data_IF_672710806642
#
_entry.id   IF_672710806642
#
_cell.length_a   1.000
_cell.length_b   1.000
_cell.length_c   1.000
_cell.angle_alpha   90.00
_cell.angle_beta   90.00
_cell.angle_gamma   90.00
#
_symmetry.space_group_name_H-M   'P 1'
#
loop_
_entity.id
_entity.type
_entity.pdbx_description
1 polymer ?
#
# COMPACT_ATOMS: atom_id res chain seq x y z
N UNK A 1 -5.30 2.89 -26.43
CA UNK A 1 -4.69 3.79 -25.73
C UNK A 1 -2.51 2.93 -25.94
N UNK A 2 -2.85 1.68 -25.64
CA UNK A 2 -1.27 1.16 -25.43
C UNK A 2 -0.42 0.91 -26.57
N UNK A 3 -1.33 1.05 -27.88
CA UNK A 3 -0.39 0.98 -29.16
C UNK A 3 0.03 2.54 -29.75
N UNK A 4 -0.20 3.25 -28.96
CA UNK A 4 -0.23 4.84 -29.27
C UNK A 4 1.16 5.56 -28.62
N UNK A 5 1.56 5.08 -27.26
CA UNK A 5 2.35 5.62 -26.51
C UNK A 5 3.66 4.83 -27.62
N UNK A 6 3.67 3.38 -27.99
CA UNK A 6 4.69 2.97 -28.67
C UNK A 6 5.26 3.35 -29.92
N UNK A 7 4.24 4.05 -30.56
CA UNK A 7 4.41 4.98 -31.83
C UNK A 7 5.90 6.22 -31.57
N UNK A 8 5.25 6.97 -30.19
CA UNK A 8 5.78 8.28 -30.01
C UNK A 8 7.48 7.72 -29.39
N UNK A 9 7.88 7.05 -28.40
CA UNK A 9 9.08 6.54 -28.00
C UNK A 9 10.09 6.70 -29.56
N UNK A 10 9.59 5.66 -30.28
CA UNK A 10 10.54 5.25 -31.59
C UNK A 10 10.13 6.67 -32.72
N UNK A 11 9.44 7.47 -32.64
CA UNK A 11 8.88 8.47 -33.62
C UNK A 11 10.28 9.86 -32.73
N UNK A 12 10.26 10.03 -31.79
CA UNK A 12 11.81 10.87 -31.31
C UNK A 12 12.78 10.33 -31.69
N UNK A 13 13.30 9.05 -31.53
CA UNK A 13 14.03 8.77 -32.04
C UNK A 13 14.49 8.73 -33.78
N UNK A 14 13.47 8.96 -34.59
CA UNK A 14 13.15 9.16 -35.70
C UNK A 14 13.63 10.45 -36.29
N UNK A 15 13.08 11.46 -35.25
CA UNK A 15 13.05 12.94 -35.07
C UNK A 15 14.31 13.31 -35.11
N UNK A 16 15.06 12.96 -34.00
CA UNK A 16 16.90 12.83 -33.45
C UNK A 16 17.45 12.52 -34.52
N UNK A 17 17.29 11.55 -35.83
CA UNK A 17 18.11 11.43 -36.74
C UNK A 17 17.23 12.67 -37.81
N UNK A 18 16.70 13.34 -38.26
CA UNK A 18 16.02 14.16 -38.96
C UNK A 18 16.43 15.25 -38.96
N UNK A 19 17.07 15.60 -38.24
CA UNK A 19 17.88 17.26 -37.41
C UNK A 19 19.13 17.70 -38.56
N UNK A 20 19.18 17.06 -39.82
CA UNK A 20 19.96 17.49 -40.65
C UNK A 20 19.67 18.31 -41.73
N UNK A 21 19.08 19.02 -42.31
CA UNK A 21 19.03 19.46 -43.45
C UNK A 21 17.71 20.96 -43.59
N UNK A 22 18.01 22.40 -43.04
CA UNK A 22 17.05 23.15 -43.22
C UNK A 22 17.32 23.86 -44.46
N UNK A 23 16.29 23.41 -45.28
CA UNK A 23 15.32 23.96 -46.45
C UNK A 23 13.78 23.00 -47.28
N UNK A 24 12.88 23.59 -46.83
CA UNK A 24 11.42 23.15 -47.15
C UNK A 24 11.78 22.71 -48.55
N UNK A 25 12.08 22.97 -49.40
CA UNK A 25 11.93 23.04 -50.88
C UNK A 25 13.02 22.24 -51.43
N UNK A 26 13.94 21.31 -50.53
CA UNK A 26 14.59 20.24 -50.84
C UNK A 26 14.49 19.04 -50.16
N UNK A 27 13.54 19.45 -49.14
CA UNK A 27 13.22 17.89 -48.21
C UNK A 27 12.39 17.15 -48.49
N UNK A 28 13.09 15.76 -48.45
CA UNK A 28 12.06 14.75 -49.19
C UNK A 28 10.75 14.69 -48.11
N UNK A 29 10.40 13.49 -48.48
CA UNK A 29 8.75 13.48 -48.06
C UNK A 29 8.63 12.99 -46.38
N UNK A 30 9.51 12.57 -45.99
CA UNK A 30 9.54 12.18 -44.81
C UNK A 30 10.38 13.19 -43.57
N UNK A 31 11.16 14.15 -44.38
CA UNK A 31 11.69 15.25 -44.07
C UNK A 31 10.37 16.26 -43.40
N UNK A 32 9.55 16.78 -44.59
CA UNK A 32 8.72 17.16 -45.09
C UNK A 32 7.27 17.06 -43.74
N UNK A 33 7.57 15.61 -43.81
CA UNK A 33 6.73 15.04 -42.63
C UNK A 33 6.83 15.62 -40.95
N UNK A 34 8.55 15.25 -40.95
CA UNK A 34 8.70 15.92 -39.47
C UNK A 34 8.78 17.55 -39.40
N UNK A 35 8.89 18.18 -40.23
CA UNK A 35 8.70 19.65 -40.06
C UNK A 35 7.16 19.82 -39.60
N UNK A 36 6.65 19.01 -40.16
CA UNK A 36 4.78 19.24 -39.84
C UNK A 36 4.37 19.24 -38.30
N UNK A 37 4.47 18.11 -37.82
CA UNK A 37 4.91 17.34 -36.31
C UNK A 37 5.62 18.57 -35.96
N UNK A 38 6.77 18.54 -35.66
CA UNK A 38 7.62 19.74 -35.16
C UNK A 38 6.79 20.71 -34.95
N UNK A 39 6.52 21.87 -36.40
CA UNK A 39 5.65 23.13 -35.97
C UNK A 39 4.35 22.91 -35.88
N UNK A 40 3.58 21.99 -35.87
CA UNK A 40 1.95 21.37 -35.54
C UNK A 40 1.71 21.99 -36.54
N UNK A 41 1.93 21.99 -37.85
CA UNK A 41 1.84 22.56 -39.04
C UNK A 41 0.50 21.70 -39.77
N UNK A 42 -0.92 22.09 -40.87
CA UNK A 42 -0.93 21.43 -41.39
C UNK A 42 -0.90 20.57 -42.58
N UNK A 43 -1.52 19.31 -42.27
CA UNK A 43 -0.76 18.41 -43.36
C UNK A 43 -0.87 19.03 -45.13
N UNK A 44 -1.37 19.92 -45.05
CA UNK A 44 -1.72 20.40 -46.53
C UNK A 44 -0.48 20.46 -47.23
N UNK A 45 0.91 20.49 -46.82
CA UNK A 45 2.34 20.08 -47.49
C UNK A 45 2.36 18.82 -47.92
N UNK A 46 1.40 18.07 -47.41
CA UNK A 46 1.60 16.64 -47.97
C UNK A 46 0.29 16.33 -49.21
N UNK A 47 0.80 16.13 -50.14
CA UNK A 47 -0.29 16.27 -51.71
C UNK A 47 -1.26 14.90 -51.55
N UNK A 48 -1.16 13.79 -50.49
CA UNK A 48 -1.69 13.05 -50.41
C UNK A 48 -1.62 11.89 -48.70
N UNK A 49 -2.92 11.74 -48.44
CA UNK A 49 -3.29 10.98 -47.06
C UNK A 49 -2.39 9.50 -47.12
N UNK A 50 -2.16 8.93 -48.62
CA UNK A 50 -1.84 7.74 -48.78
C UNK A 50 -0.01 7.87 -48.89
N UNK A 51 0.24 8.75 -49.14
CA UNK A 51 1.61 9.68 -49.43
C UNK A 51 2.12 9.30 -47.93
N UNK A 52 1.72 10.01 -46.62
CA UNK A 52 2.16 9.98 -45.59
C UNK A 52 2.00 8.22 -45.35
N UNK A 53 1.07 7.50 -44.97
CA UNK A 53 1.28 5.95 -44.75
C UNK A 53 2.02 5.38 -45.18
N UNK A 54 2.53 5.51 -46.65
CA UNK A 54 4.19 5.00 -47.52
C UNK A 54 4.98 5.54 -46.86
N UNK A 55 5.43 7.03 -46.40
CA UNK A 55 6.34 7.16 -45.71
C UNK A 55 6.71 6.26 -44.43
N UNK A 56 5.64 6.52 -43.47
CA UNK A 56 5.80 5.62 -42.73
C UNK A 56 6.06 4.57 -42.50
N UNK A 57 5.72 3.55 -43.98
CA UNK A 57 6.02 2.21 -43.57
C UNK A 57 7.36 1.87 -44.64
N UNK A 58 7.69 2.87 -45.38
CA UNK A 58 9.10 2.44 -45.87
C UNK A 58 10.38 3.02 -44.99
N UNK A 59 10.18 4.15 -43.77
CA UNK A 59 10.97 4.03 -42.14
C UNK A 59 10.84 3.42 -41.92
N UNK A 60 9.47 2.35 -41.73
CA UNK A 60 9.80 1.14 -40.81
C UNK A 60 10.29 -0.16 -40.97
N UNK A 61 10.64 -0.29 -42.20
CA UNK A 61 11.24 -0.88 -43.05
C UNK A 61 12.99 -0.77 -43.09
N UNK A 62 13.24 0.40 -43.15
CA UNK A 62 14.17 1.11 -43.32
C UNK A 62 14.82 0.57 -41.49
N UNK A 63 14.25 0.94 -40.94
CA UNK A 63 14.51 1.07 -39.08
C UNK A 63 14.67 -0.39 -38.78
N UNK A 64 14.06 -1.52 -39.09
CA UNK A 64 13.86 -2.98 -39.55
C UNK A 64 15.59 -3.32 -39.91
N UNK A 65 15.99 -2.82 -41.04
CA UNK A 65 17.29 -2.65 -41.60
C UNK A 65 18.48 -2.61 -40.67
N UNK A 66 18.00 -1.34 -40.13
CA UNK A 66 19.49 -0.76 -39.22
C UNK A 66 19.22 -1.51 -37.66
N UNK A 67 20.25 -2.47 -37.44
CA UNK A 67 20.24 -3.55 -36.55
C UNK A 67 20.16 -2.30 -35.02
N UNK A 68 21.15 -1.06 -35.14
CA UNK A 68 21.53 -0.67 -33.84
C UNK A 68 20.19 -0.14 -33.43
N UNK A 69 19.83 0.46 -34.45
CA UNK A 69 18.53 1.41 -34.30
C UNK A 69 17.39 0.55 -33.67
N UNK A 70 17.05 -0.64 -34.55
CA UNK A 70 16.13 -1.18 -34.19
C UNK A 70 16.21 -1.67 -32.64
N UNK A 71 17.57 -2.80 -32.31
CA UNK A 71 17.39 -2.86 -31.15
C UNK A 71 17.26 -2.09 -30.18
N UNK A 72 17.93 -0.43 -30.03
CA UNK A 72 17.75 0.27 -29.01
C UNK A 72 16.33 0.65 -28.92
N UNK A 73 15.54 1.13 -30.00
CA UNK A 73 14.03 1.06 -30.04
C UNK A 73 13.43 -0.22 -28.97
N UNK A 74 13.77 -0.75 -29.42
CA UNK A 74 13.45 -2.66 -28.64
C UNK A 74 13.58 -2.27 -27.38
N UNK A 75 15.19 -2.23 -27.15
CA UNK A 75 15.55 -1.97 -25.78
C UNK A 75 14.64 -0.70 -24.71
N UNK A 76 14.10 0.37 -25.25
CA UNK A 76 13.83 1.37 -24.69
C UNK A 76 12.35 0.93 -24.28
N UNK A 77 11.76 -0.04 -25.22
CA UNK A 77 10.08 -0.18 -24.94
C UNK A 77 10.23 -1.47 -24.03
N UNK A 78 10.84 -2.14 -23.88
CA UNK A 78 11.46 -3.33 -23.13
C UNK A 78 11.35 -2.27 -22.20
N UNK A 79 12.42 -1.52 -21.73
CA UNK A 79 12.50 -0.44 -20.43
C UNK A 79 11.25 0.06 -20.07
N UNK A 80 10.49 0.56 -20.88
CA UNK A 80 9.56 1.55 -20.25
C UNK A 80 8.19 0.10 -20.20
N UNK A 81 8.23 -1.04 -20.63
CA UNK A 81 7.25 -2.20 -19.92
C UNK A 81 7.89 -2.69 -18.68
N UNK A 82 9.09 -2.77 -18.44
CA UNK A 82 9.40 -3.62 -17.08
C UNK A 82 9.11 -2.35 -16.25
N UNK A 83 9.53 -1.01 -16.22
CA UNK A 83 9.22 0.01 -15.75
C UNK A 83 7.80 -0.13 -15.02
N UNK A 84 6.41 0.13 -16.11
CA UNK A 84 5.04 -0.06 -15.53
C UNK A 84 5.04 -1.15 -15.02
N UNK A 85 5.33 -2.34 -15.02
CA UNK A 85 5.12 -3.69 -14.71
C UNK A 85 5.24 -4.00 -13.56
N UNK A 86 6.88 -3.32 -13.04
CA UNK A 86 7.55 -3.52 -12.28
C UNK A 86 7.03 -2.69 -10.91
N UNK A 87 6.20 -1.24 -11.47
CA UNK A 87 5.51 -0.14 -10.26
C UNK A 87 4.59 -1.07 -9.83
N UNK A 88 3.54 -1.70 -10.49
CA UNK A 88 2.47 -2.17 -10.35
C UNK A 88 2.81 -4.05 -9.88
N UNK A 89 3.61 -4.06 -9.88
CA UNK A 89 4.00 -5.39 -8.93
C UNK A 89 4.22 -5.36 -7.67
N UNK A 90 4.80 -4.27 -7.66
CA UNK A 90 5.71 -3.67 -5.88
C UNK A 90 4.28 -2.73 -5.38
N UNK A 91 3.58 -2.51 -5.83
CA UNK A 91 2.35 -1.68 -5.48
C UNK A 91 1.20 -2.96 -4.90
N UNK A 92 0.71 -3.82 -5.70
CA UNK A 92 0.22 -5.17 -5.29
C UNK A 92 0.02 -5.90 -4.36
N UNK A 93 2.03 -5.92 -4.20
CA UNK A 93 2.45 -7.17 -3.37
C UNK A 93 2.45 -6.14 -2.00
N UNK A 94 3.18 -4.45 -1.77
CA UNK A 94 2.90 -3.86 -0.79
C UNK A 94 1.56 -4.13 -0.11
N UNK A 95 0.39 -4.15 -0.80
CA UNK A 95 -0.88 -4.03 -0.37
C UNK A 95 -1.49 -5.26 -0.01
N UNK A 96 -0.83 -6.34 -0.45
CA UNK A 96 -1.26 -7.75 0.10
C UNK A 96 -0.42 -8.11 1.54
N UNK A 97 0.67 -7.45 1.78
CA UNK A 97 1.73 -7.84 2.84
C UNK A 97 1.13 -6.78 4.17
N UNK A 98 0.84 -5.57 3.95
CA UNK A 98 0.01 -4.74 4.74
C UNK A 98 -1.35 -5.14 5.35
N UNK A 99 -2.03 -5.81 4.38
CA UNK A 99 -3.17 -6.45 5.02
C UNK A 99 -3.10 -7.76 5.95
N UNK A 100 -2.38 -8.24 5.23
CA UNK A 100 -2.01 -9.56 5.91
C UNK A 100 -1.57 -9.57 7.18
N UNK A 101 -0.52 -8.55 7.36
CA UNK A 101 0.21 -8.00 8.43
C UNK A 101 -0.84 -7.51 9.96
N UNK A 102 -1.41 -6.38 8.82
CA UNK A 102 -2.57 -5.52 10.55
C UNK A 102 -3.59 -6.99 10.77
N UNK A 103 -4.27 -8.21 9.74
CA UNK A 103 -4.76 -9.14 10.35
C UNK A 103 -4.18 -10.18 11.12
N UNK A 104 -3.14 -10.17 11.34
CA UNK A 104 -2.41 -11.04 12.33
C UNK A 104 -1.93 -9.90 13.05
N UNK A 105 -1.42 -9.01 13.07
CA UNK A 105 -0.96 -7.67 14.27
C UNK A 105 -2.68 -8.47 15.50
N UNK A 106 -3.57 -7.26 14.71
CA UNK A 106 -5.12 -6.90 15.48
C UNK A 106 -5.67 -8.43 15.69
N UNK A 107 -5.44 -9.91 14.84
CA UNK A 107 -6.07 -11.13 15.38
C UNK A 107 -5.13 -11.07 16.98
N UNK A 108 -3.65 -11.07 17.02
CA UNK A 108 -2.85 -11.82 18.06
C UNK A 108 -3.14 -10.79 19.04
N UNK A 109 -3.56 -9.35 19.11
CA UNK A 109 -3.82 -8.35 20.06
C UNK A 109 -4.82 -8.63 20.79
N UNK A 110 -6.13 -8.54 20.30
CA UNK A 110 -7.44 -9.05 20.12
C UNK A 110 -7.58 -10.34 21.10
N UNK A 111 -7.33 -11.48 20.78
CA UNK A 111 -6.92 -12.53 21.86
C UNK A 111 -6.08 -12.52 22.38
N UNK A 112 -5.10 -11.97 22.79
CA UNK A 112 -4.14 -11.88 24.52
C UNK A 112 -4.99 -10.89 25.18
N UNK A 113 -5.82 -9.82 24.56
CA UNK A 113 -6.34 -8.62 25.46
C UNK A 113 -7.21 -9.67 25.82
N UNK A 114 -8.16 -10.54 25.59
CA UNK A 114 -9.35 -11.07 25.85
C UNK A 114 -9.30 -12.08 26.59
N UNK A 115 -7.69 -12.86 26.09
CA UNK A 115 -7.91 -13.77 27.43
C UNK A 115 -7.09 -13.08 28.90
N UNK A 116 -6.74 -12.18 28.71
CA UNK A 116 -6.57 -11.30 29.97
C UNK A 116 -7.74 -10.92 30.83
N UNK A 117 -8.55 -10.40 29.90
CA UNK A 117 -9.79 -9.83 30.41
C UNK A 117 -10.67 -10.49 31.24
N UNK A 118 -10.63 -12.24 30.10
CA UNK A 118 -11.33 -13.65 30.50
C UNK A 118 -10.66 -13.48 31.92
N UNK A 119 -9.53 -13.63 31.91
CA UNK A 119 -8.76 -14.52 33.71
C UNK A 119 -9.37 -13.46 34.45
N UNK A 120 -9.52 -11.98 34.39
CA UNK A 120 -9.56 -10.99 35.36
C UNK A 120 -10.85 -11.21 35.92
N UNK A 121 -11.75 -11.25 34.88
CA UNK A 121 -13.16 -11.48 35.16
C UNK A 121 -13.64 -12.91 35.95
N UNK A 122 -13.04 -13.48 35.85
CA UNK A 122 -13.20 -15.03 36.25
C UNK A 122 -12.52 -15.16 37.77
N UNK A 123 -11.52 -14.16 37.94
CA UNK A 123 -11.34 -14.00 39.49
C UNK A 123 -11.77 -12.85 40.04
N UNK A 124 -12.76 -12.60 39.34
CA UNK A 124 -13.24 -11.30 39.98
C UNK A 124 -14.81 -11.65 40.29
N UNK A 125 -15.33 -12.71 39.50
CA UNK A 125 -16.32 -13.93 39.60
C UNK A 125 -16.23 -14.74 41.38
N UNK A 126 -14.82 -15.36 41.00
CA UNK A 126 -14.36 -16.48 42.61
C UNK A 126 -14.33 -15.77 43.34
N UNK A 127 -13.60 -14.27 43.70
CA UNK A 127 -13.98 -13.32 45.10
C UNK A 127 -15.26 -12.89 45.47
N UNK A 128 -16.15 -12.53 44.32
CA UNK A 128 -17.52 -12.17 44.39
C UNK A 128 -18.35 -13.39 45.33
N UNK A 129 -18.17 -14.81 44.79
CA UNK A 129 -18.89 -15.77 45.35
C UNK A 129 -18.64 -16.17 46.61
N UNK A 130 -16.66 -16.03 46.68
CA UNK A 130 -16.40 -16.22 48.66
C UNK A 130 -16.14 -15.26 49.16
N UNK A 131 -16.57 -14.06 48.91
CA UNK A 131 -17.37 -12.50 50.17
C UNK A 131 -18.56 -13.10 49.89
N UNK A 132 -19.45 -13.50 49.14
CA UNK A 132 -20.93 -13.66 49.44
C UNK A 132 -21.01 -15.03 50.35
N UNK A 133 -20.01 -15.89 50.55
CA UNK A 133 -20.27 -16.99 51.00
C UNK A 133 -20.00 -16.69 52.50
N UNK A 134 -18.55 -15.89 52.74
CA UNK A 134 -18.13 -15.59 54.06
C UNK A 134 -18.85 -14.73 54.73
N UNK A 135 -19.34 -13.30 53.83
CA UNK A 135 -19.53 -12.42 54.49
C UNK A 135 -21.36 -12.14 54.25
N UNK A 136 -21.49 -12.83 53.44
CA UNK A 136 -23.05 -12.66 52.90
C UNK A 136 -23.57 -11.44 52.67
N UNK A 137 -22.31 -10.54 52.05
CA UNK A 137 -22.56 -9.09 51.36
C UNK A 137 -22.13 -8.97 49.61
N UNK A 138 -23.05 -8.81 49.36
CA UNK A 138 -22.90 -8.15 47.64
C UNK A 138 -21.88 -7.58 47.76
N UNK A 139 -20.75 -7.75 46.42
CA UNK A 139 -19.46 -6.79 46.72
C UNK A 139 -19.42 -6.58 45.17
N UNK A 140 -20.33 -7.17 44.45
CA UNK A 140 -20.10 -7.09 42.87
C UNK A 140 -19.39 -5.37 41.87
N UNK A 141 -20.55 -4.73 42.38
CA UNK A 141 -19.60 -3.02 41.75
C UNK A 141 -18.28 -2.60 42.66
N UNK A 142 -18.24 -3.10 44.24
CA UNK A 142 -17.17 -2.95 45.15
C UNK A 142 -15.81 -3.53 44.28
N UNK A 143 -15.81 -5.36 43.71
CA UNK A 143 -15.03 -5.75 43.19
C UNK A 143 -14.61 -5.51 41.26
N UNK A 144 -15.87 -4.71 41.11
CA UNK A 144 -15.53 -3.67 39.74
C UNK A 144 -14.97 -2.73 39.90
N UNK A 145 -14.61 -2.08 41.04
CA UNK A 145 -14.25 -1.19 40.90
C UNK A 145 -12.14 -0.97 41.20
N UNK A 146 -11.82 -2.34 41.59
CA UNK A 146 -10.58 -2.62 42.05
C UNK A 146 -9.43 -2.95 40.60
N UNK A 147 -8.44 -2.72 40.86
CA UNK A 147 -6.83 -2.44 39.79
C UNK A 147 -7.22 -4.41 40.41
N UNK A 148 -5.97 -4.65 39.45
CA UNK A 148 -5.47 -6.16 39.38
C UNK A 148 -4.84 -6.00 40.26
N UNK A 149 -3.74 -5.58 40.77
CA UNK A 149 -3.22 -5.66 42.08
C UNK A 149 -3.38 -5.67 43.67
N UNK A 150 -4.82 -4.87 43.71
CA UNK A 150 -5.63 -4.89 44.58
C UNK A 150 -6.58 -6.06 44.65
N UNK A 151 -7.04 -6.49 43.55
CA UNK A 151 -7.47 -7.94 43.37
C UNK A 151 -6.80 -9.16 44.13
N UNK A 152 -5.48 -9.36 43.81
CA UNK A 152 -4.69 -10.11 44.64
C UNK A 152 -4.93 -9.96 45.67
N UNK A 153 -4.50 -8.52 46.45
CA UNK A 153 -4.62 -8.13 47.68
C UNK A 153 -5.91 -8.77 48.73
N UNK A 154 -6.85 -8.44 48.08
CA UNK A 154 -8.36 -8.53 48.57
C UNK A 154 -8.35 -10.53 48.42
N UNK A 155 -7.65 -11.21 48.09
CA UNK A 155 -8.03 -12.21 48.18
C UNK A 155 -7.00 -13.15 48.89
N UNK A 156 -6.20 -12.39 49.21
CA UNK A 156 -4.67 -12.59 50.76
C UNK A 156 -5.72 -12.28 51.98
N UNK A 157 -6.14 -10.85 51.77
CA UNK A 157 -6.72 -10.54 53.26
C UNK A 157 -8.40 -11.50 53.23
N UNK A 158 -8.79 -11.68 51.78
CA UNK A 158 -10.16 -12.78 52.29
C UNK A 158 -9.95 -13.56 53.34
N UNK A 159 -8.56 -14.42 53.81
CA UNK A 159 -8.23 -15.43 54.74
C UNK A 159 -7.91 -15.12 56.07
N UNK A 160 -7.75 -13.61 56.03
CA UNK A 160 -6.77 -12.83 57.47
C UNK A 160 -8.09 -12.57 57.87
N UNK A 161 -9.05 -11.74 57.23
CA UNK A 161 -10.12 -10.87 58.17
C UNK A 161 -11.37 -11.51 58.63
N UNK A 162 -11.99 -11.43 59.70
CA UNK A 162 -13.32 -11.64 60.33
C UNK A 162 -14.60 -11.24 59.40
N UNK A 163 -14.24 -9.63 59.11
CA UNK A 163 -15.43 -9.03 58.81
C UNK A 163 -14.86 -8.41 57.16
N UNK A 164 -16.06 -8.30 56.42
CA UNK A 164 -15.61 -7.35 55.42
C UNK A 164 -15.61 -6.20 55.45
N UNK A 165 -15.74 -4.99 56.51
CA UNK A 165 -15.15 -4.03 56.95
C UNK A 165 -13.98 -3.73 57.43
N UNK A 166 -13.30 -5.05 58.11
CA UNK A 166 -12.08 -4.81 58.60
C UNK A 166 -10.96 -5.28 57.04
N UNK A 167 -11.63 -6.10 55.71
CA UNK A 167 -11.21 -6.49 54.53
C UNK A 167 -10.95 -4.88 53.70
N UNK A 168 -11.86 -4.29 53.77
CA UNK A 168 -12.24 -2.91 52.87
C UNK A 168 -11.02 -1.82 53.94
N UNK A 169 -11.02 -1.78 55.27
CA UNK A 169 -10.23 -0.79 56.06
C UNK A 169 -8.69 -1.13 55.56
N UNK A 170 -8.62 -2.77 55.61
CA UNK A 170 -6.93 -3.06 55.09
C UNK A 170 -6.88 -2.63 54.05
N UNK A 171 -7.41 -3.17 52.47
CA UNK A 171 -7.21 -2.25 51.42
C UNK A 171 -7.04 -1.32 51.14
N UNK A 172 -7.54 -0.25 52.19
CA UNK A 172 -7.34 1.23 51.96
C UNK A 172 -6.44 1.51 52.43
N UNK A 173 -5.65 1.20 53.69
CA UNK A 173 -4.50 1.25 54.11
C UNK A 173 -3.41 0.79 53.10
N UNK A 174 -3.38 -0.45 52.36
CA UNK A 174 -2.33 -0.61 51.69
C UNK A 174 -2.11 0.12 50.28
N UNK A 175 -3.09 0.79 50.46
CA UNK A 175 -2.99 1.82 48.95
C UNK A 175 -2.16 2.94 49.06
N UNK A 176 -1.94 3.51 50.34
CA UNK A 176 -1.34 4.92 50.97
C UNK A 176 -0.05 4.83 51.44
N UNK A 177 0.63 3.69 50.40
CA UNK A 177 1.98 2.97 51.07
C UNK A 177 2.56 3.13 49.73
#
# INVERSE_FOLDING_TARGET
MFIQMSYFSMWLIILKKGKENPKLNELNDFEQLLYLFENNEKNDILKSKERLVKVFVDKYEEMQKDDELWSTAMAIQMGEARYRNGLRDSFEEGKAAGKMEGKIEGRMEGKIEGRIEGKLEGERQLLHKLIEMKYHEACATWLQALTEEQMHIVSTLLLECDTFESLRKRLNKSDKK
#
